data_IF_739562320462
#
_entry.id   IF_739562320462
#
_cell.length_a   1.000
_cell.length_b   1.000
_cell.length_c   1.000
_cell.angle_alpha   90.00
_cell.angle_beta   90.00
_cell.angle_gamma   90.00
#
_symmetry.space_group_name_H-M   'P 1'
#
loop_
_entity.id
_entity.type
_entity.pdbx_description
1 polymer ?
#
# COMPACT_ATOMS: atom_id res chain seq x y z
N UNK A 1 -12.39 -32.32 -5.18
CA UNK A 1 -11.60 -31.44 -4.39
C UNK A 1 -11.08 -32.63 -3.18
N UNK A 2 -10.01 -32.90 -3.57
CA UNK A 2 -9.14 -33.44 -2.09
C UNK A 2 -8.54 -32.75 -1.32
N UNK A 3 -9.31 -32.16 -0.35
CA UNK A 3 -8.77 -31.08 0.78
C UNK A 3 -7.62 -31.81 1.38
N UNK A 4 -6.48 -31.13 0.66
CA UNK A 4 -5.61 -32.02 1.37
C UNK A 4 -5.42 -31.11 3.09
N UNK A 5 -5.84 -31.90 3.69
CA UNK A 5 -5.93 -31.92 5.32
C UNK A 5 -4.91 -31.90 6.10
N UNK A 6 -4.35 -30.30 6.13
CA UNK A 6 -2.99 -29.82 6.92
C UNK A 6 -2.87 -30.62 8.04
N UNK A 7 -2.10 -31.65 8.45
CA UNK A 7 -1.91 -32.13 10.39
C UNK A 7 -0.39 -31.83 10.75
N UNK A 8 -0.49 -31.52 12.29
CA UNK A 8 1.16 -31.74 12.39
C UNK A 8 0.63 -32.88 13.71
N UNK A 9 2.52 -33.46 13.43
CA UNK A 9 1.89 -35.19 14.63
C UNK A 9 2.44 -33.92 16.13
N UNK A 10 2.55 -35.33 16.94
CA UNK A 10 3.00 -34.72 18.45
C UNK A 10 4.08 -34.95 18.50
N UNK A 11 5.14 -35.51 17.52
CA UNK A 11 6.74 -35.57 17.25
C UNK A 11 7.16 -34.77 16.90
N UNK A 12 6.56 -33.94 15.68
CA UNK A 12 6.92 -32.38 15.11
C UNK A 12 6.90 -31.50 15.93
N UNK A 13 5.57 -31.61 16.59
CA UNK A 13 5.21 -30.55 17.89
C UNK A 13 6.29 -30.46 19.18
N UNK A 14 7.35 -31.84 19.16
CA UNK A 14 7.72 -32.11 20.73
C UNK A 14 9.33 -31.31 19.78
N UNK A 15 9.77 -31.50 18.54
CA UNK A 15 10.76 -31.18 18.14
C UNK A 15 10.90 -29.58 17.77
N UNK A 16 10.01 -29.40 17.38
CA UNK A 16 9.64 -27.94 17.33
C UNK A 16 9.98 -26.86 18.15
N UNK A 17 9.40 -27.78 19.79
CA UNK A 17 9.18 -26.88 21.02
C UNK A 17 10.51 -27.69 22.20
N UNK A 18 11.13 -28.12 21.56
CA UNK A 18 12.42 -29.24 22.79
C UNK A 18 11.73 -29.61 23.57
N UNK A 19 10.24 -29.54 23.75
CA UNK A 19 9.63 -30.51 25.17
C UNK A 19 9.59 -31.90 24.91
N UNK A 20 10.07 -32.74 25.81
CA UNK A 20 9.98 -34.28 25.21
C UNK A 20 8.64 -34.58 24.98
N UNK A 21 8.56 -35.68 23.91
CA UNK A 21 7.60 -36.12 23.55
C UNK A 21 6.39 -36.53 24.45
N UNK A 22 6.73 -37.59 25.37
CA UNK A 22 5.93 -37.95 26.36
C UNK A 22 5.34 -36.92 27.02
N UNK A 23 5.58 -35.73 27.13
CA UNK A 23 4.82 -34.17 27.65
C UNK A 23 3.62 -33.84 26.81
N UNK A 24 4.26 -33.24 25.56
CA UNK A 24 3.57 -33.15 24.13
C UNK A 24 2.42 -34.21 24.49
N UNK A 25 2.50 -35.47 24.29
CA UNK A 25 1.81 -36.35 24.00
C UNK A 25 1.01 -36.76 25.14
N UNK A 26 1.19 -35.87 26.80
CA UNK A 26 0.08 -36.13 27.84
C UNK A 26 -0.55 -34.57 27.55
N UNK A 27 -0.28 -33.52 27.18
CA UNK A 27 -1.05 -32.59 26.97
C UNK A 27 -2.06 -32.57 26.07
N UNK A 28 -1.53 -32.92 24.89
CA UNK A 28 -2.62 -33.42 23.63
C UNK A 28 -3.87 -34.05 23.65
N UNK A 29 -3.41 -35.08 24.92
CA UNK A 29 -4.31 -36.39 25.67
C UNK A 29 -5.18 -35.11 26.60
N UNK A 30 -4.90 -34.48 27.09
CA UNK A 30 -5.52 -33.53 28.03
C UNK A 30 -6.84 -32.74 27.19
N UNK A 31 -6.27 -32.03 26.40
CA UNK A 31 -6.74 -31.15 25.63
C UNK A 31 -7.69 -31.72 24.71
N UNK A 32 -7.52 -33.01 24.28
CA UNK A 32 -8.84 -33.78 23.42
C UNK A 32 -9.47 -34.00 24.61
N UNK A 33 -9.31 -34.48 25.71
CA UNK A 33 -10.25 -34.63 26.93
C UNK A 33 -10.83 -34.04 27.02
N UNK A 34 -10.41 -32.63 27.44
CA UNK A 34 -11.30 -31.28 27.62
C UNK A 34 -12.32 -30.70 26.71
N UNK A 35 -12.06 -30.94 24.83
CA UNK A 35 -12.38 -30.34 24.34
C UNK A 35 -14.19 -31.55 24.17
N UNK A 36 -13.59 -32.96 24.34
CA UNK A 36 -14.43 -33.65 24.48
C UNK A 36 -15.64 -33.59 25.46
N UNK A 37 -15.12 -33.28 26.63
CA UNK A 37 -16.51 -33.10 27.84
C UNK A 37 -17.09 -32.00 27.78
N UNK A 38 -16.59 -30.65 26.61
CA UNK A 38 -16.91 -29.41 26.48
C UNK A 38 -18.69 -29.59 25.26
N UNK A 39 -17.98 -30.70 24.32
CA UNK A 39 -18.96 -31.23 23.28
C UNK A 39 -19.65 -32.05 24.05
N UNK A 40 -20.99 -31.25 24.52
CA UNK A 40 -22.67 -32.55 24.91
C UNK A 40 -22.72 -33.72 24.23
N UNK A 41 -23.22 -34.05 25.16
CA UNK A 41 -23.35 -35.65 24.40
C UNK A 41 -24.65 -35.46 23.46
N UNK A 42 -24.48 -35.42 21.84
CA UNK A 42 -25.74 -35.22 21.12
C UNK A 42 -25.05 -36.56 20.31
N UNK A 43 -26.15 -36.90 20.56
CA UNK A 43 -26.41 -38.52 19.94
C UNK A 43 -25.19 -38.37 18.40
N UNK A 44 -24.54 -39.51 17.89
CA UNK A 44 -23.77 -39.99 16.54
C UNK A 44 -22.37 -40.15 16.96
N UNK A 45 -21.72 -41.24 17.21
CA UNK A 45 -20.33 -40.91 16.91
C UNK A 45 -19.85 -40.85 15.46
N UNK A 46 -19.88 -40.11 14.66
CA UNK A 46 -19.43 -39.16 13.52
C UNK A 46 -18.41 -38.17 13.61
N UNK A 47 -18.58 -38.00 14.68
CA UNK A 47 -17.50 -36.27 14.53
C UNK A 47 -15.89 -36.52 14.31
N UNK A 48 -15.70 -36.55 13.25
CA UNK A 48 -13.95 -37.00 13.30
C UNK A 48 -13.76 -36.02 14.63
N UNK A 49 -12.96 -36.23 14.95
CA UNK A 49 -12.17 -35.81 16.69
C UNK A 49 -10.71 -35.12 16.76
N UNK A 50 -10.91 -34.27 15.29
CA UNK A 50 -9.83 -33.67 15.10
C UNK A 50 -8.04 -33.83 14.99
N UNK A 51 -8.53 -35.52 15.77
CA UNK A 51 -6.97 -36.50 15.41
C UNK A 51 -7.01 -37.83 14.93
N UNK A 52 -6.08 -38.64 14.56
CA UNK A 52 -6.19 -39.94 14.92
C UNK A 52 -4.67 -40.33 15.42
N UNK A 53 -4.70 -41.49 16.04
CA UNK A 53 -3.58 -42.64 16.47
C UNK A 53 -2.63 -42.84 15.45
N UNK A 54 -1.29 -42.72 15.97
CA UNK A 54 -0.36 -43.15 14.91
C UNK A 54 0.82 -44.10 15.66
N UNK A 55 2.01 -44.34 15.40
CA UNK A 55 3.06 -44.54 15.71
C UNK A 55 4.03 -44.37 15.34
N UNK A 56 5.60 -44.04 15.82
CA UNK A 56 6.88 -43.55 15.36
C UNK A 56 7.30 -44.62 15.80
N UNK A 57 8.84 -44.87 15.19
CA UNK A 57 10.47 -45.24 15.75
C UNK A 57 10.68 -44.63 16.81
N UNK A 58 11.41 -45.10 17.58
CA UNK A 58 12.24 -44.47 18.41
C UNK A 58 13.74 -44.64 17.95
N UNK A 59 14.89 -43.94 18.57
CA UNK A 59 15.91 -44.37 18.34
C UNK A 59 16.46 -45.59 18.40
N UNK A 60 15.94 -46.10 19.39
CA UNK A 60 16.42 -47.52 19.68
C UNK A 60 15.19 -48.68 18.87
N UNK A 61 15.02 -48.22 17.72
CA UNK A 61 13.76 -49.18 16.64
C UNK A 61 12.83 -49.90 17.48
N UNK A 62 11.91 -49.19 18.59
CA UNK A 62 10.97 -49.72 19.43
C UNK A 62 9.66 -48.60 18.58
N UNK A 63 8.57 -49.61 18.56
CA UNK A 63 7.72 -48.56 18.36
C UNK A 63 7.08 -47.96 19.55
N UNK A 64 6.52 -46.43 19.35
CA UNK A 64 5.89 -45.57 20.21
C UNK A 64 5.26 -44.83 19.56
N UNK A 65 3.36 -44.60 20.68
CA UNK A 65 2.90 -44.36 20.05
C UNK A 65 2.92 -42.66 20.05
N UNK A 66 1.82 -41.81 18.84
CA UNK A 66 1.78 -40.51 18.47
C UNK A 66 0.55 -39.90 18.05
N UNK A 67 0.00 -38.77 18.20
CA UNK A 67 -1.11 -38.34 17.69
C UNK A 67 -0.86 -37.39 16.66
N UNK A 68 -1.49 -37.88 15.51
CA UNK A 68 -1.75 -36.63 13.95
C UNK A 68 -2.99 -35.35 14.85
N UNK A 69 -3.02 -34.58 14.62
CA UNK A 69 -3.49 -33.35 15.21
C UNK A 69 -4.13 -32.84 13.83
N UNK A 70 -4.61 -32.36 13.86
CA UNK A 70 -5.54 -30.91 12.83
C UNK A 70 -5.10 -29.46 13.14
N UNK A 71 -5.57 -28.30 12.52
CA UNK A 71 -5.27 -27.50 13.10
C UNK A 71 -6.17 -26.71 13.96
N UNK A 72 -7.42 -27.16 14.59
CA UNK A 72 -7.82 -27.16 15.94
C UNK A 72 -7.48 -27.32 17.24
N UNK A 73 -6.88 -28.20 16.90
CA UNK A 73 -6.34 -29.37 17.87
C UNK A 73 -5.09 -28.91 18.21
N UNK A 74 -4.08 -28.69 17.37
CA UNK A 74 -2.75 -28.26 17.27
C UNK A 74 -2.72 -26.91 17.87
N UNK A 75 -3.66 -25.80 17.67
CA UNK A 75 -3.95 -24.78 17.97
C UNK A 75 -4.26 -24.20 19.47
N UNK A 76 -4.87 -24.99 19.93
CA UNK A 76 -5.72 -25.38 21.34
C UNK A 76 -4.37 -26.31 22.48
N UNK A 77 -3.90 -27.02 21.80
CA UNK A 77 -2.56 -27.24 22.51
C UNK A 77 -1.37 -26.63 22.74
N UNK A 78 -1.46 -25.16 22.04
CA UNK A 78 0.01 -24.88 22.11
C UNK A 78 -0.22 -23.38 22.72
N UNK A 79 -1.65 -22.83 23.39
CA UNK A 79 -2.62 -22.07 24.04
C UNK A 79 -1.34 -21.98 24.98
N UNK A 80 -1.68 -23.05 25.68
CA UNK A 80 -1.14 -23.56 27.12
C UNK A 80 0.28 -23.54 26.98
N UNK A 81 1.25 -23.02 25.89
CA UNK A 81 2.56 -22.71 25.75
C UNK A 81 3.40 -21.72 25.90
N UNK A 82 4.42 -21.41 26.16
CA UNK A 82 4.83 -19.90 26.30
C UNK A 82 5.15 -19.68 24.57
N UNK A 83 5.02 -17.53 24.80
CA UNK A 83 5.02 -17.40 23.44
C UNK A 83 5.66 -18.07 21.81
N UNK A 84 7.55 -18.09 22.77
CA UNK A 84 8.43 -18.43 21.91
C UNK A 84 7.76 -19.86 21.29
N UNK A 85 7.53 -20.85 21.91
CA UNK A 85 7.13 -22.45 21.33
C UNK A 85 6.09 -21.86 20.48
N UNK A 86 4.95 -21.22 21.08
CA UNK A 86 3.76 -20.69 19.98
C UNK A 86 4.20 -20.32 18.58
N UNK A 87 4.76 -19.72 19.03
CA UNK A 87 5.98 -18.81 17.55
C UNK A 87 5.96 -19.71 16.33
N UNK A 88 7.11 -20.68 17.53
CA UNK A 88 7.74 -21.87 16.37
C UNK A 88 6.72 -22.59 15.92
N UNK A 89 5.73 -23.17 16.28
CA UNK A 89 4.40 -24.14 15.73
C UNK A 89 4.03 -23.55 15.00
N UNK A 90 3.85 -21.99 15.06
CA UNK A 90 2.96 -21.70 14.08
C UNK A 90 3.23 -20.96 12.66
N UNK A 91 4.75 -20.88 12.72
CA UNK A 91 5.32 -20.84 11.47
C UNK A 91 5.38 -21.49 10.97
N UNK A 92 5.34 -22.99 11.62
CA UNK A 92 5.77 -24.41 10.52
C UNK A 92 4.40 -24.74 9.77
N UNK A 93 3.12 -24.57 10.97
CA UNK A 93 1.64 -24.70 10.29
C UNK A 93 1.92 -23.67 8.99
N UNK A 94 1.68 -22.44 9.14
CA UNK A 94 1.88 -21.51 7.64
C UNK A 94 2.55 -22.15 6.74
N UNK A 95 4.23 -22.94 7.02
CA UNK A 95 4.56 -23.28 5.70
C UNK A 95 3.85 -24.66 5.33
N UNK A 96 3.12 -25.36 6.19
CA UNK A 96 2.71 -26.58 5.88
C UNK A 96 1.21 -26.36 4.91
N UNK A 97 0.47 -24.88 5.45
CA UNK A 97 -0.47 -24.67 4.46
C UNK A 97 0.01 -23.75 3.41
N UNK A 98 0.88 -23.47 2.91
CA UNK A 98 1.56 -23.03 1.84
C UNK A 98 2.28 -24.06 0.91
N UNK A 99 2.50 -25.24 1.36
CA UNK A 99 3.09 -26.25 0.65
C UNK A 99 1.99 -27.25 0.05
N UNK A 100 0.84 -27.09 0.74
CA UNK A 100 -0.44 -27.89 0.98
C UNK A 100 -1.35 -26.99 -0.31
N UNK A 101 -1.30 -25.81 -0.39
CA UNK A 101 -2.12 -25.31 -1.21
C UNK A 101 -0.91 -24.07 -2.17
N UNK A 102 -0.36 -24.42 -3.08
CA UNK A 102 0.57 -23.08 -3.73
C UNK A 102 0.00 -22.50 -4.78
N UNK A 103 -1.68 -23.14 -5.09
CA UNK A 103 -2.52 -22.61 -6.32
C UNK A 103 -3.01 -20.90 -5.94
N UNK A 104 -3.72 -21.12 -3.71
CA UNK A 104 -4.30 -19.85 -3.19
C UNK A 104 -3.41 -18.30 -2.88
N UNK A 105 -2.20 -18.68 -3.40
CA UNK A 105 -1.67 -17.36 -2.91
C UNK A 105 -1.02 -17.13 -4.93
N UNK A 106 -1.08 -18.38 -5.80
CA UNK A 106 -0.93 -17.45 -6.88
C UNK A 106 -2.16 -16.88 -7.52
N UNK A 107 -3.15 -17.23 -7.47
CA UNK A 107 -4.86 -17.13 -7.98
C UNK A 107 -4.68 -15.59 -6.75
N UNK A 108 -4.70 -15.21 -6.24
CA UNK A 108 -4.48 -14.07 -5.03
C UNK A 108 -3.68 -12.67 -5.91
N UNK A 109 -2.68 -13.57 -6.11
CA UNK A 109 -1.67 -12.98 -6.77
C UNK A 109 -1.79 -11.87 -8.17
N UNK A 110 -2.58 -12.85 -8.96
CA UNK A 110 -2.51 -12.68 -10.41
C UNK A 110 -4.17 -11.88 -10.46
N UNK A 111 -5.00 -12.14 -9.72
CA UNK A 111 -6.38 -11.19 -9.66
C UNK A 111 -5.96 -9.57 -9.49
N UNK A 112 -5.44 -9.31 -7.74
CA UNK A 112 -4.91 -8.33 -7.80
C UNK A 112 -3.30 -7.77 -8.91
N UNK A 113 -3.15 -8.41 -9.62
CA UNK A 113 -2.19 -7.55 -10.53
C UNK A 113 -3.65 -7.51 -11.58
N UNK A 114 -4.12 -8.53 -11.97
CA UNK A 114 -4.97 -7.63 -13.43
C UNK A 114 -6.16 -6.53 -12.81
N UNK A 115 -6.20 -6.56 -11.81
CA UNK A 115 -7.09 -5.79 -11.50
C UNK A 115 -6.67 -3.91 -11.30
N UNK A 116 -4.85 -4.06 -11.10
CA UNK A 116 -4.04 -3.13 -11.14
C UNK A 116 -3.82 -2.40 -12.56
N UNK A 117 -3.82 -3.68 -13.20
CA UNK A 117 -3.68 -3.63 -14.90
C UNK A 117 -4.93 -3.10 -15.29
N UNK A 118 -6.27 -2.78 -14.80
CA UNK A 118 -7.67 -2.55 -15.34
C UNK A 118 -7.39 -1.15 -14.56
N UNK A 119 -7.27 -1.02 -13.41
CA UNK A 119 -7.11 0.65 -13.24
C UNK A 119 -5.92 1.76 -13.96
N UNK A 120 -4.83 1.17 -14.47
CA UNK A 120 -3.89 1.53 -15.13
C UNK A 120 -4.55 1.98 -16.63
N UNK A 121 -4.72 1.05 -16.72
CA UNK A 121 -4.92 1.22 -18.41
C UNK A 121 -6.57 2.35 -18.42
N UNK A 122 -7.64 1.89 -17.77
CA UNK A 122 -8.69 2.89 -17.58
C UNK A 122 -8.39 4.45 -17.15
N UNK A 123 -7.17 4.79 -16.52
CA UNK A 123 -6.38 5.99 -16.42
C UNK A 123 -5.53 6.61 -17.57
N UNK A 124 -5.06 5.38 -18.67
CA UNK A 124 -4.56 6.24 -19.66
C UNK A 124 -4.98 7.27 -20.78
N UNK A 125 -6.16 6.85 -20.69
CA UNK A 125 -7.59 7.97 -22.22
C UNK A 125 -6.87 9.49 -20.94
N UNK A 126 -7.39 9.66 -19.87
CA UNK A 126 -7.21 10.67 -19.16
C UNK A 126 -6.09 11.75 -19.05
N UNK A 127 -4.60 10.74 -18.96
CA UNK A 127 -3.38 11.13 -19.04
C UNK A 127 -2.92 11.55 -20.28
N UNK A 128 -3.42 10.96 -21.37
CA UNK A 128 -3.11 11.23 -22.86
C UNK A 128 -3.91 12.32 -23.42
N UNK A 129 -5.04 13.08 -22.57
CA UNK A 129 -5.65 14.15 -23.31
C UNK A 129 -5.06 15.18 -22.52
N UNK A 130 -4.96 15.11 -21.05
CA UNK A 130 -4.09 15.81 -20.44
C UNK A 130 -2.29 16.07 -21.25
N UNK A 131 -1.96 15.63 -21.31
CA UNK A 131 -0.46 15.60 -22.15
C UNK A 131 -0.52 16.07 -23.76
N UNK A 132 -1.58 16.13 -24.38
CA UNK A 132 -2.38 16.58 -25.41
C UNK A 132 -2.96 18.11 -25.39
N UNK A 133 -3.24 18.55 -23.93
CA UNK A 133 -3.58 19.75 -23.95
C UNK A 133 -2.42 20.61 -23.47
N UNK A 134 -1.55 19.93 -22.66
CA UNK A 134 -0.25 20.91 -22.21
C UNK A 134 0.73 21.10 -23.66
N UNK A 135 0.59 20.14 -24.97
CA UNK A 135 1.31 20.85 -25.53
C UNK A 135 0.45 21.51 -26.54
N UNK A 136 -0.55 21.33 -26.60
CA UNK A 136 -1.39 22.57 -27.56
C UNK A 136 -1.69 23.59 -26.94
N UNK A 137 -2.50 23.69 -25.94
CA UNK A 137 -2.91 24.90 -24.93
C UNK A 137 -2.82 25.15 -23.86
N UNK A 138 -1.64 24.50 -23.40
CA UNK A 138 -0.94 24.75 -22.13
C UNK A 138 -1.99 25.18 -20.91
N UNK A 139 -1.54 24.85 -19.80
CA UNK A 139 -2.41 25.04 -18.57
C UNK A 139 -2.06 26.46 -18.20
N UNK A 140 -3.54 26.86 -17.27
CA UNK A 140 -3.64 27.53 -16.24
C UNK A 140 -2.21 27.81 -15.68
N UNK A 141 -2.31 28.80 -14.66
CA UNK A 141 -1.22 29.38 -13.68
C UNK A 141 -1.45 27.96 -12.24
N UNK A 142 -2.58 28.48 -12.17
CA UNK A 142 -3.66 27.29 -10.98
C UNK A 142 -3.56 25.78 -11.35
N UNK A 143 -3.86 25.73 -12.52
CA UNK A 143 -3.80 24.28 -13.13
C UNK A 143 -2.47 23.10 -13.06
N UNK A 144 -1.40 24.70 -13.45
CA UNK A 144 -0.08 23.56 -13.59
C UNK A 144 -0.08 23.86 -12.38
N UNK A 145 -0.03 24.35 -11.11
CA UNK A 145 0.86 24.26 -9.87
C UNK A 145 -0.36 22.99 -9.16
N UNK A 146 -1.52 22.87 -8.93
CA UNK A 146 -2.50 21.54 -8.68
C UNK A 146 -1.62 20.36 -9.46
N UNK A 147 -1.59 20.38 -10.46
CA UNK A 147 -0.61 18.91 -11.23
C UNK A 147 0.71 19.01 -10.61
N UNK A 148 1.36 20.01 -9.95
CA UNK A 148 2.65 19.61 -9.69
C UNK A 148 2.85 19.33 -7.83
N UNK A 149 1.24 19.71 -7.59
CA UNK A 149 0.98 19.46 -6.08
C UNK A 149 1.65 20.74 -5.02
N UNK A 150 1.62 21.88 -6.04
CA UNK A 150 1.52 23.12 -5.59
C UNK A 150 0.39 24.17 -4.63
N UNK A 151 0.67 24.06 -3.25
CA UNK A 151 -0.15 24.03 -2.57
C UNK A 151 -0.95 25.50 -2.45
N UNK A 152 -0.16 26.33 -2.81
CA UNK A 152 -0.37 27.87 -2.76
C UNK A 152 0.33 28.50 -3.96
N UNK A 153 -0.87 28.29 -5.10
CA UNK A 153 -0.85 29.00 -6.20
C UNK A 153 -0.54 30.88 -6.41
N UNK A 154 -1.08 31.44 -5.87
CA UNK A 154 -1.25 32.79 -5.84
C UNK A 154 -0.05 32.89 -4.74
N UNK A 155 0.24 32.65 -3.68
CA UNK A 155 1.44 33.20 -2.48
C UNK A 155 2.77 32.72 -3.84
N UNK A 156 2.80 31.84 -4.39
CA UNK A 156 3.98 31.17 -5.13
C UNK A 156 4.37 32.40 -6.36
N UNK A 157 3.03 32.76 -7.07
CA UNK A 157 3.31 34.04 -7.95
C UNK A 157 3.51 34.85 -7.22
N UNK A 158 3.28 35.68 -6.12
CA UNK A 158 3.63 36.42 -5.07
C UNK A 158 4.97 36.85 -4.81
N UNK A 159 5.24 35.38 -4.64
CA UNK A 159 6.99 35.17 -4.56
C UNK A 159 7.56 35.69 -5.58
N UNK A 160 7.24 35.20 -6.64
CA UNK A 160 7.50 35.52 -7.72
C UNK A 160 8.19 36.57 -8.04
N UNK A 161 6.92 37.66 -7.72
CA UNK A 161 7.11 39.00 -8.30
C UNK A 161 7.84 39.55 -7.23
N UNK A 162 8.37 39.09 -5.95
CA UNK A 162 9.28 39.86 -5.53
C UNK A 162 10.39 39.15 -5.69
N UNK A 163 10.63 38.50 -6.01
CA UNK A 163 12.08 37.76 -6.77
C UNK A 163 12.54 38.67 -8.06
N UNK A 164 11.34 39.42 -8.74
CA UNK A 164 11.53 39.94 -10.06
C UNK A 164 11.17 38.80 -11.28
N UNK A 165 10.68 37.63 -10.88
CA UNK A 165 10.87 36.53 -11.81
C UNK A 165 9.43 36.52 -12.48
N UNK A 166 8.80 37.79 -12.08
CA UNK A 166 7.34 38.03 -12.43
C UNK A 166 7.14 39.31 -12.19
N UNK A 167 5.78 40.39 -13.04
CA UNK A 167 5.42 41.47 -12.79
C UNK A 167 4.17 41.50 -13.06
N UNK A 168 3.49 42.62 -12.77
CA UNK A 168 2.08 43.22 -12.92
C UNK A 168 2.13 44.03 -14.11
N UNK A 169 1.59 43.97 -15.14
CA UNK A 169 1.39 45.11 -16.02
C UNK A 169 0.09 46.07 -15.77
N UNK A 170 0.55 47.47 -16.34
CA UNK A 170 -0.46 48.26 -15.81
C UNK A 170 -1.82 48.34 -15.83
N UNK A 171 -2.06 47.31 -17.09
CA UNK A 171 -3.43 46.67 -16.59
C UNK A 171 -4.37 45.61 -15.88
N UNK A 172 -3.11 45.45 -14.62
CA UNK A 172 -3.67 44.50 -14.18
C UNK A 172 -3.05 42.64 -13.98
N UNK A 173 -2.63 42.84 -15.66
CA UNK A 173 -2.30 41.26 -15.98
C UNK A 173 -0.98 40.97 -15.04
N UNK A 174 -0.83 39.71 -15.40
CA UNK A 174 0.43 38.87 -14.90
C UNK A 174 1.30 38.48 -15.97
N UNK A 175 2.41 38.92 -15.81
CA UNK A 175 3.63 38.08 -17.12
C UNK A 175 5.17 37.16 -16.14
N UNK A 176 5.31 36.21 -17.03
CA UNK A 176 6.51 36.12 -16.08
C UNK A 176 7.82 36.50 -17.44
N UNK A 177 8.82 36.76 -16.00
CA UNK A 177 9.92 36.43 -16.76
C UNK A 177 10.77 36.02 -18.09
N UNK A 178 11.00 37.03 -18.93
CA UNK A 178 11.34 36.08 -20.51
C UNK A 178 11.92 34.62 -20.34
N UNK A 179 12.65 34.85 -19.65
CA UNK A 179 13.90 33.60 -19.38
C UNK A 179 12.80 32.44 -19.40
N UNK A 180 11.42 32.48 -18.89
CA UNK A 180 10.67 31.28 -18.60
C UNK A 180 10.16 30.64 -20.22
N UNK A 181 9.98 31.64 -21.06
CA UNK A 181 9.77 31.51 -22.34
C UNK A 181 10.90 31.23 -23.10
N UNK A 182 11.75 31.73 -22.92
CA UNK A 182 13.35 31.08 -23.52
C UNK A 182 13.70 29.96 -23.48
N UNK A 183 13.28 29.39 -22.27
CA UNK A 183 13.48 27.97 -21.82
C UNK A 183 11.92 27.24 -22.17
N UNK A 184 11.39 27.48 -22.54
CA UNK A 184 10.06 26.97 -22.91
C UNK A 184 9.22 26.32 -21.91
N UNK A 185 9.30 26.68 -21.22
CA UNK A 185 8.69 26.82 -19.81
C UNK A 185 7.09 27.23 -19.82
N UNK A 186 7.34 28.20 -20.51
CA UNK A 186 5.60 28.49 -20.78
C UNK A 186 5.58 29.97 -22.32
N UNK A 187 4.41 29.75 -22.95
CA UNK A 187 3.62 30.84 -23.67
C UNK A 187 3.19 31.84 -24.25
N UNK A 188 3.58 33.07 -24.15
CA UNK A 188 3.14 34.18 -24.22
C UNK A 188 1.68 33.99 -24.81
N UNK A 189 0.56 35.10 -23.98
CA UNK A 189 -1.44 34.92 -24.17
C UNK A 189 -1.07 36.22 -24.58
N UNK A 190 -1.72 36.60 -25.90
CA UNK A 190 -2.21 37.85 -25.88
C UNK A 190 -3.49 38.57 -25.53
N UNK A 191 -3.82 39.75 -24.58
CA UNK A 191 -4.53 40.34 -23.70
C UNK A 191 -5.91 40.82 -24.28
N UNK A 192 -6.00 39.48 -24.64
CA UNK A 192 -7.94 39.60 -25.29
C UNK A 192 -8.76 38.62 -23.97
N UNK A 193 -9.62 39.89 -23.85
CA UNK A 193 -10.50 40.19 -22.48
C UNK A 193 -11.09 38.69 -22.33
N UNK A 194 -11.95 37.80 -23.19
CA UNK A 194 -12.28 36.52 -22.97
C UNK A 194 -11.27 35.57 -22.31
N UNK A 195 -9.83 35.45 -22.92
CA UNK A 195 -8.75 34.65 -22.48
C UNK A 195 -7.89 35.14 -21.21
N UNK A 196 -7.89 36.15 -20.67
CA UNK A 196 -7.63 36.54 -19.70
C UNK A 196 -8.21 36.88 -18.86
N UNK A 197 -9.54 37.33 -18.65
CA UNK A 197 -10.54 36.52 -17.56
C UNK A 197 -10.41 35.13 -17.26
N UNK A 198 -10.57 34.49 -18.40
CA UNK A 198 -10.88 32.89 -18.01
C UNK A 198 -9.39 32.30 -17.57
N UNK A 199 -8.09 32.82 -17.78
CA UNK A 199 -6.80 32.60 -17.41
C UNK A 199 -6.01 32.89 -15.72
N UNK A 200 -7.31 34.01 -15.05
CA UNK A 200 -6.86 34.44 -14.17
C UNK A 200 -6.44 35.41 -14.01
N UNK A 201 -6.44 36.58 -15.60
CA UNK A 201 -5.46 38.12 -15.61
C UNK A 201 -4.00 37.56 -15.80
N UNK A 202 -3.67 36.25 -16.06
CA UNK A 202 -2.32 36.16 -16.56
C UNK A 202 -2.13 35.68 -18.00
N UNK A 203 -1.24 36.69 -18.58
CA UNK A 203 -0.47 36.76 -19.94
C UNK A 203 0.32 35.44 -20.52
N UNK A 204 -0.20 34.20 -19.85
CA UNK A 204 1.02 32.95 -20.06
C UNK A 204 0.43 31.70 -19.71
N UNK A 205 0.49 30.87 -20.77
CA UNK A 205 -0.05 29.09 -20.10
C UNK A 205 1.35 28.64 -19.75
N UNK A 206 0.91 27.63 -19.07
CA UNK A 206 2.15 26.79 -18.76
C UNK A 206 2.31 25.62 -19.72
N UNK A 207 3.30 25.27 -20.14
CA UNK A 207 3.86 23.94 -21.83
C UNK A 207 4.16 22.80 -20.75
N UNK A 208 3.96 21.54 -21.75
CA UNK A 208 4.36 20.58 -20.71
C UNK A 208 5.63 20.39 -20.46
N UNK A 209 6.62 20.86 -20.58
CA UNK A 209 8.15 21.19 -20.84
C UNK A 209 7.92 21.68 -19.27
N UNK A 210 6.84 22.78 -19.40
CA UNK A 210 6.96 24.00 -17.53
C UNK A 210 6.54 23.41 -16.55
N UNK A 211 5.79 22.59 -16.79
CA UNK A 211 5.12 21.51 -15.82
C UNK A 211 5.81 20.57 -15.47
N UNK A 212 6.31 19.75 -16.47
CA UNK A 212 7.47 18.89 -15.64
C UNK A 212 8.70 19.56 -15.21
N UNK A 213 9.32 19.88 -16.36
CA UNK A 213 10.71 20.40 -15.63
C UNK A 213 11.18 21.66 -14.96
N UNK A 214 9.81 22.07 -14.90
CA UNK A 214 10.09 23.68 -13.73
C UNK A 214 8.93 23.29 -12.50
N UNK A 215 7.89 23.01 -12.45
CA UNK A 215 6.73 23.07 -11.58
C UNK A 215 7.28 22.01 -10.64
N UNK A 216 6.73 20.58 -11.24
CA UNK A 216 7.21 19.06 -10.89
C UNK A 216 8.67 19.05 -9.74
N UNK A 217 9.57 19.46 -11.16
CA UNK A 217 10.79 19.25 -10.71
C UNK A 217 11.11 20.55 -8.90
N UNK A 218 10.55 21.20 -9.21
CA UNK A 218 10.99 22.28 -7.83
C UNK A 218 9.32 22.53 -6.90
N UNK A 219 8.69 20.81 -6.70
CA UNK A 219 7.62 21.51 -6.15
C UNK A 219 8.02 21.87 -4.72
N UNK A 220 8.55 21.02 -4.28
CA UNK A 220 9.00 20.96 -2.64
C UNK A 220 9.37 22.14 -2.74
N UNK A 221 10.70 22.68 -3.22
CA UNK A 221 11.52 23.66 -2.85
C UNK A 221 10.42 24.99 -2.77
N UNK A 222 9.28 25.46 -3.79
CA UNK A 222 8.58 26.28 -4.00
C UNK A 222 7.20 26.04 -2.42
N UNK A 223 7.02 25.32 -2.52
CA UNK A 223 5.95 24.68 -1.01
C UNK A 223 7.08 25.29 0.13
N UNK A 224 8.35 25.05 0.31
CA UNK A 224 8.86 25.43 1.42
C UNK A 224 8.90 26.86 1.38
N UNK A 225 9.18 27.57 0.28
CA UNK A 225 9.32 28.87 0.06
C UNK A 225 8.82 29.50 0.49
N UNK A 226 7.71 29.48 0.22
CA UNK A 226 6.07 29.76 0.13
C UNK A 226 5.73 29.84 1.81
N UNK A 227 5.77 28.74 2.53
CA UNK A 227 5.80 28.93 3.28
C UNK A 227 6.58 29.47 4.53
N UNK A 228 7.74 30.01 4.00
CA UNK A 228 8.91 30.90 4.62
C UNK A 228 8.66 31.73 4.34
N UNK A 229 7.95 32.89 3.12
CA UNK A 229 7.87 33.85 2.30
C UNK A 229 7.40 34.54 3.21
N UNK A 230 7.48 36.06 3.76
CA UNK A 230 7.19 36.82 4.75
C UNK A 230 5.31 37.58 3.56
N UNK A 231 5.01 36.89 3.25
CA UNK A 231 3.58 36.75 2.53
C UNK A 231 2.05 35.76 3.01
N UNK A 232 1.25 36.45 3.14
CA UNK A 232 0.19 35.99 3.76
C UNK A 232 -0.55 35.41 2.33
N UNK A 233 -1.55 34.49 3.14
CA UNK A 233 -2.52 33.46 2.86
C UNK A 233 -3.30 34.47 0.98
N UNK A 234 -3.05 35.85 1.10
CA UNK A 234 -3.75 36.74 -0.02
C UNK A 234 -2.51 37.16 -0.77
N UNK A 235 -1.27 36.48 -0.82
CA UNK A 235 0.07 37.34 -1.34
C UNK A 235 0.57 38.36 -1.31
N UNK A 236 0.11 38.81 -0.10
CA UNK A 236 0.17 40.22 0.55
C UNK A 236 1.50 40.50 1.08
N UNK A 237 2.35 41.00 1.18
CA UNK A 237 3.87 41.17 2.34
C UNK A 237 3.50 41.46 3.85
N UNK A 238 3.97 40.56 4.47
CA UNK A 238 3.59 40.67 5.49
C UNK A 238 4.80 41.49 6.06
N UNK A 239 4.29 42.70 6.91
CA UNK A 239 5.23 43.73 7.58
C UNK A 239 6.23 43.10 8.65
#
# INVERSE_FOLDING_TARGET
MLTNTVTMTTIEIAELTGKAHKNVLADARKVIEITRLKSQPCSNNDQPLGYSEATYRDGRNAERPMLVLDKHLTFTLITGYDTGLRHTVVGRWIELEAQANPGFLAETIKDTLDTLQARVNAMAPAYDEHVRKGRTVGYSWREACRLADIDHPDKLLALLITQGKARKTLSGHTELHPDYHAKGFVKAVKPTNLITQSNGGHLFKITSKGLTEWLKAKAGEMNKAVAFAGVDQWGRPIK
#
